data_IF_245676041097
#
_entry.id   IF_245676041097
#
_cell.length_a   1.000
_cell.length_b   1.000
_cell.length_c   1.000
_cell.angle_alpha   90.00
_cell.angle_beta   90.00
_cell.angle_gamma   90.00
#
_symmetry.space_group_name_H-M   'P 1'
#
loop_
_entity.id
_entity.type
_entity.pdbx_description
1 polymer ?
#
# COMPACT_ATOMS: atom_id res chain seq x y z
N UNK A 1 -0.06 49.12 24.32
CA UNK A 1 -0.41 49.43 22.95
C UNK A 1 -1.91 48.42 23.28
N UNK A 2 -2.87 48.72 23.01
CA UNK A 2 -4.28 47.81 22.76
C UNK A 2 -4.33 47.10 21.28
N UNK A 3 -3.87 45.73 21.48
CA UNK A 3 -3.83 44.63 20.24
C UNK A 3 -5.08 44.90 20.36
N UNK A 4 -5.86 45.51 18.96
CA UNK A 4 -7.57 44.83 18.69
C UNK A 4 -7.31 43.20 18.82
N UNK A 5 -8.53 42.51 19.68
CA UNK A 5 -9.09 41.46 20.13
C UNK A 5 -9.32 40.85 18.50
N UNK A 6 -9.83 41.36 17.64
CA UNK A 6 -9.87 40.78 16.67
C UNK A 6 -8.78 40.37 15.16
N UNK A 7 -8.10 41.12 15.31
CA UNK A 7 -6.56 40.74 14.87
C UNK A 7 -5.95 39.27 15.49
N UNK A 8 -6.08 39.17 16.94
CA UNK A 8 -5.53 37.94 17.33
C UNK A 8 -6.54 37.26 16.88
N UNK A 9 -7.56 37.00 17.28
CA UNK A 9 -8.22 36.00 16.63
C UNK A 9 -8.59 35.50 15.02
N UNK A 10 -8.09 36.49 14.54
CA UNK A 10 -7.59 36.06 13.02
C UNK A 10 -6.46 35.49 12.81
N UNK A 11 -4.94 35.86 13.18
CA UNK A 11 -3.95 35.24 13.40
C UNK A 11 -3.98 33.83 13.65
N UNK A 12 -5.00 33.89 15.00
CA UNK A 12 -4.75 32.30 15.43
C UNK A 12 -5.58 31.17 14.52
N UNK A 13 -6.87 31.71 13.92
CA UNK A 13 -7.58 31.21 12.87
C UNK A 13 -6.88 30.81 11.64
N UNK A 14 -5.98 31.70 10.97
CA UNK A 14 -5.08 31.41 10.20
C UNK A 14 -3.52 30.41 10.46
N UNK A 15 -3.46 30.43 11.90
CA UNK A 15 -2.62 29.38 12.22
C UNK A 15 -2.53 27.74 12.69
N UNK A 16 -4.08 27.55 12.60
CA UNK A 16 -5.01 26.75 12.95
C UNK A 16 -5.50 26.23 11.54
N UNK A 17 -5.75 27.07 10.51
CA UNK A 17 -6.14 26.72 9.37
C UNK A 17 -5.01 26.07 8.31
N UNK A 18 -3.79 27.03 8.19
CA UNK A 18 -2.59 27.05 7.55
C UNK A 18 -2.67 25.49 7.15
N UNK A 19 -1.84 24.92 7.97
CA UNK A 19 -1.71 23.17 7.53
C UNK A 19 -2.52 22.68 6.82
N UNK A 20 -4.27 22.63 7.50
CA UNK A 20 -5.25 21.97 6.65
C UNK A 20 -5.30 22.50 4.94
N UNK A 21 -4.78 24.15 4.91
CA UNK A 21 -4.83 24.61 3.38
C UNK A 21 -3.62 23.67 2.05
N UNK A 22 -2.36 23.57 3.21
CA UNK A 22 -1.51 23.46 2.68
C UNK A 22 -1.33 21.78 2.31
N UNK A 23 -2.02 20.86 2.82
CA UNK A 23 -2.45 19.51 2.95
C UNK A 23 -3.43 18.92 1.86
N UNK A 24 -4.25 19.99 1.65
CA UNK A 24 -5.46 20.27 0.66
C UNK A 24 -4.95 20.77 -0.87
N UNK A 25 -4.29 21.67 -0.61
CA UNK A 25 -3.98 22.24 -1.69
C UNK A 25 -2.08 20.64 -2.38
N UNK A 26 -1.79 20.12 -1.49
CA UNK A 26 -0.69 19.26 -1.67
C UNK A 26 -1.53 18.10 -2.70
N UNK A 27 -2.78 18.07 -2.43
CA UNK A 27 -3.52 16.60 -2.28
C UNK A 27 -4.18 17.33 -4.01
N UNK A 28 -5.08 18.50 -3.93
CA UNK A 28 -5.68 18.75 -5.26
C UNK A 28 -4.47 18.81 -6.28
N UNK A 29 -3.27 19.26 -6.56
CA UNK A 29 -1.92 19.39 -7.07
C UNK A 29 -1.55 17.61 -7.28
N UNK A 30 -1.32 17.03 -6.26
CA UNK A 30 -0.96 15.47 -6.62
C UNK A 30 -2.37 14.59 -7.60
N UNK A 31 -3.73 15.16 -6.85
CA UNK A 31 -4.24 14.68 -7.76
C UNK A 31 -4.67 14.25 -9.35
N UNK A 32 -4.21 16.44 -9.44
CA UNK A 32 -4.13 17.05 -10.87
C UNK A 32 -3.00 16.39 -11.62
N UNK A 33 -2.02 15.96 -10.95
CA UNK A 33 -1.04 15.72 -11.82
C UNK A 33 -0.82 14.25 -12.21
N UNK A 34 -1.78 13.10 -11.69
CA UNK A 34 -2.29 11.93 -11.92
C UNK A 34 -1.56 11.12 -10.69
N UNK A 35 -1.30 11.67 -9.65
CA UNK A 35 -0.45 10.46 -8.35
C UNK A 35 -1.37 9.88 -7.97
N UNK A 36 -1.18 8.57 -8.15
CA UNK A 36 -2.23 7.89 -6.94
C UNK A 36 -3.35 7.16 -7.97
N UNK A 37 -2.42 6.44 -9.14
CA UNK A 37 -3.99 5.40 -10.00
C UNK A 37 -4.56 4.85 -9.10
N UNK A 38 -5.45 4.87 -8.97
CA UNK A 38 -7.12 3.81 -8.42
C UNK A 38 -6.98 2.61 -9.93
N UNK A 39 -5.57 1.30 -9.39
CA UNK A 39 -5.74 0.25 -10.10
C UNK A 39 -7.08 -1.00 -9.01
N UNK A 40 -8.02 -1.18 -9.76
CA UNK A 40 -8.99 -2.06 -8.82
C UNK A 40 -8.57 -3.49 -8.68
N UNK A 41 -8.88 -3.81 -7.89
CA UNK A 41 -7.95 -5.25 -6.60
C UNK A 41 -8.74 -6.13 -8.10
N UNK A 42 -10.14 -6.21 -8.20
CA UNK A 42 -11.04 -7.06 -8.73
C UNK A 42 -11.66 -6.43 -9.71
N UNK A 43 -11.66 -7.68 -10.89
CA UNK A 43 -12.60 -7.05 -12.23
C UNK A 43 -13.63 -8.51 -12.00
N UNK A 44 -15.22 -8.07 -12.94
CA UNK A 44 -16.08 -9.25 -13.13
C UNK A 44 -15.55 -10.00 -14.06
N UNK A 45 -15.43 -11.32 -13.72
CA UNK A 45 -15.42 -12.36 -14.58
C UNK A 45 -16.35 -12.14 -16.09
N UNK A 46 -16.24 -12.37 -17.31
CA UNK A 46 -16.44 -11.82 -17.92
C UNK A 46 -17.81 -13.91 -18.42
N UNK A 47 -17.27 -14.57 -17.87
CA UNK A 47 -17.99 -15.84 -18.02
C UNK A 47 -18.47 -16.66 -16.68
N UNK A 48 -18.54 -15.59 -15.43
CA UNK A 48 -19.39 -15.57 -14.29
C UNK A 48 -19.54 -14.27 -13.61
N UNK A 49 -20.42 -13.90 -14.08
CA UNK A 49 -20.56 -12.59 -13.17
C UNK A 49 -21.14 -12.66 -11.67
N UNK A 50 -21.17 -13.24 -11.13
CA UNK A 50 -21.56 -13.68 -9.35
C UNK A 50 -20.03 -13.86 -8.91
N UNK A 51 -18.85 -13.69 -9.66
CA UNK A 51 -17.52 -14.04 -9.44
C UNK A 51 -16.62 -12.98 -9.68
N UNK A 52 -15.70 -12.28 -8.74
CA UNK A 52 -15.12 -11.55 -8.76
C UNK A 52 -13.28 -12.27 -8.87
N UNK A 53 -12.85 -11.63 -10.11
CA UNK A 53 -11.31 -12.32 -9.95
C UNK A 53 -10.29 -11.11 -9.84
N UNK A 54 -9.18 -11.40 -8.81
CA UNK A 54 -8.33 -10.28 -8.56
C UNK A 54 -7.28 -9.88 -10.12
N UNK A 55 -7.20 -8.61 -10.52
CA UNK A 55 -6.69 -8.25 -11.32
C UNK A 55 -5.05 -8.50 -11.63
N UNK A 56 -4.81 -9.01 -12.61
CA UNK A 56 -2.81 -9.84 -12.55
C UNK A 56 -2.07 -8.50 -12.01
N UNK A 57 -2.55 -7.48 -12.85
CA UNK A 57 -1.70 -6.69 -12.85
C UNK A 57 -2.14 -5.53 -11.43
N UNK A 58 -2.39 -5.98 -10.58
CA UNK A 58 -2.42 -5.66 -9.16
C UNK A 58 -0.83 -5.41 -8.53
N UNK A 59 0.07 -6.05 -9.00
CA UNK A 59 1.39 -5.80 -8.42
C UNK A 59 2.00 -4.60 -8.22
N UNK A 60 1.74 -4.05 -9.57
CA UNK A 60 2.80 -3.15 -10.40
C UNK A 60 2.53 -1.50 -9.51
N UNK A 61 1.05 -1.53 -9.03
CA UNK A 61 0.29 -0.61 -7.96
C UNK A 61 1.52 -0.42 -6.75
N UNK A 62 2.31 -1.43 -6.14
CA UNK A 62 3.32 -1.90 -5.14
C UNK A 62 4.58 -1.64 -5.44
N UNK A 63 5.06 -1.82 -6.71
CA UNK A 63 6.47 -1.74 -7.16
C UNK A 63 6.27 -1.36 -8.73
N UNK A 64 6.61 0.23 -8.29
CA UNK A 64 7.25 1.06 -9.76
C UNK A 64 8.20 0.23 -10.64
N UNK A 65 9.37 -0.42 -10.25
CA UNK A 65 9.94 -1.16 -10.97
C UNK A 65 9.29 -2.52 -11.25
N UNK A 66 9.22 -3.59 -12.06
CA UNK A 66 9.00 -4.14 -12.37
C UNK A 66 9.69 -5.68 -11.54
N UNK A 67 10.84 -5.38 -11.93
CA UNK A 67 11.88 -6.35 -10.93
C UNK A 67 12.52 -6.14 -9.80
N UNK A 68 11.84 -5.14 -9.26
CA UNK A 68 11.61 -4.97 -7.45
C UNK A 68 10.10 -5.94 -6.87
N UNK A 69 9.32 -6.23 -7.60
CA UNK A 69 8.13 -6.97 -7.39
C UNK A 69 8.86 -8.56 -7.69
N UNK A 70 8.59 -9.46 -6.34
CA UNK A 70 8.69 -10.53 -6.35
C UNK A 70 7.77 -11.28 -7.16
N UNK A 71 8.55 -12.13 -7.59
CA UNK A 71 8.04 -13.06 -9.03
C UNK A 71 6.83 -13.99 -8.35
N UNK A 72 5.77 -13.18 -8.10
CA UNK A 72 4.66 -13.97 -7.79
C UNK A 72 3.68 -13.38 -8.87
N UNK A 73 3.54 -15.42 -9.53
CA UNK A 73 1.65 -15.49 -10.05
C UNK A 73 0.64 -15.30 -8.89
N UNK A 74 -0.04 -14.11 -8.85
CA UNK A 74 -1.66 -14.12 -8.27
C UNK A 74 -2.48 -15.28 -9.03
N UNK A 75 -2.48 -16.33 -7.92
CA UNK A 75 -3.14 -17.43 -8.08
C UNK A 75 -4.70 -16.52 -8.20
N UNK A 76 -5.54 -17.22 -9.29
CA UNK A 76 -6.22 -16.58 -9.70
C UNK A 76 -7.77 -17.42 -8.83
N UNK A 77 -7.74 -17.21 -7.64
CA UNK A 77 -8.46 -17.64 -6.80
C UNK A 77 -10.07 -16.67 -7.25
N UNK A 78 -11.30 -17.51 -7.52
CA UNK A 78 -12.44 -16.94 -7.54
C UNK A 78 -13.24 -16.29 -6.22
N UNK A 79 -13.26 -14.81 -6.10
CA UNK A 79 -13.97 -14.40 -4.90
C UNK A 79 -15.60 -14.33 -5.62
N UNK A 80 -16.81 -14.56 -4.42
CA UNK A 80 -17.76 -14.36 -4.79
C UNK A 80 -18.21 -12.90 -4.43
N UNK A 81 -19.02 -12.50 -5.70
CA UNK A 81 -18.87 -10.47 -5.60
C UNK A 81 -19.82 -10.09 -4.43
N UNK A 82 -20.85 -10.53 -4.01
CA UNK A 82 -21.59 -10.44 -3.21
C UNK A 82 -21.11 -11.14 -2.05
N UNK A 83 -21.23 -10.90 -0.73
CA UNK A 83 -19.96 -11.36 0.64
C UNK A 83 -21.74 -11.92 1.05
N UNK A 84 -21.59 -13.26 1.48
CA UNK A 84 -22.72 -14.09 2.49
C UNK A 84 -22.51 -13.46 3.65
N UNK A 85 -23.87 -13.59 4.59
CA UNK A 85 -24.13 -12.76 5.40
C UNK A 85 -23.34 -13.22 6.60
N UNK A 86 -23.24 -14.88 6.79
CA UNK A 86 -22.09 -14.95 7.63
C UNK A 86 -20.74 -15.80 7.46
N UNK A 87 -20.02 -14.93 6.27
CA UNK A 87 -19.12 -15.32 5.83
C UNK A 87 -17.66 -14.41 6.65
N UNK A 88 -16.55 -15.11 7.08
CA UNK A 88 -15.53 -14.73 7.62
C UNK A 88 -14.53 -14.49 6.36
N UNK A 89 -13.72 -13.49 6.27
CA UNK A 89 -12.64 -13.07 5.12
C UNK A 89 -11.04 -12.37 5.94
N UNK A 90 -10.47 -13.57 6.44
CA UNK A 90 -9.18 -13.38 7.30
C UNK A 90 -8.32 -13.32 6.39
N UNK A 91 -7.55 -11.81 6.22
CA UNK A 91 -6.35 -11.47 5.17
C UNK A 91 -5.11 -11.62 6.69
N UNK A 92 -4.04 -12.14 5.77
CA UNK A 92 -2.62 -12.13 6.86
C UNK A 92 -1.33 -11.94 5.53
N UNK A 93 -0.54 -11.09 6.09
CA UNK A 93 0.38 -10.48 5.19
C UNK A 93 1.66 -11.37 6.00
N UNK A 94 2.30 -12.31 5.82
CA UNK A 94 3.27 -12.91 6.28
C UNK A 94 4.61 -12.30 5.47
N UNK A 95 5.02 -11.90 6.70
CA UNK A 95 6.51 -10.74 6.47
C UNK A 95 7.65 -12.14 6.31
N UNK A 96 7.91 -12.76 5.71
CA UNK A 96 9.48 -14.02 5.79
C UNK A 96 10.64 -12.85 6.03
N UNK A 97 10.90 -13.19 7.08
CA UNK A 97 12.11 -12.38 7.52
C UNK A 97 13.03 -12.96 7.23
N UNK A 98 13.83 -12.47 6.09
CA UNK A 98 15.15 -13.29 5.36
C UNK A 98 16.38 -14.06 6.09
N UNK A 99 15.98 -14.47 7.37
CA UNK A 99 16.77 -15.47 8.74
C UNK A 99 17.56 -16.62 7.45
N UNK A 100 16.79 -17.18 7.04
CA UNK A 100 17.46 -18.39 6.09
C UNK A 100 18.91 -18.05 5.20
N UNK A 101 18.53 -16.93 4.92
CA UNK A 101 19.83 -16.70 4.22
C UNK A 101 21.06 -16.18 5.02
N UNK A 102 20.98 -15.49 6.14
CA UNK A 102 21.86 -15.07 6.68
C UNK A 102 22.49 -16.32 7.83
N UNK A 103 21.14 -17.61 7.61
CA UNK A 103 22.14 -18.44 8.45
C UNK A 103 22.93 -19.62 7.60
N UNK A 104 22.56 -19.44 6.19
CA UNK A 104 23.43 -20.35 4.88
C UNK A 104 24.80 -20.11 5.33
N UNK A 105 24.76 -18.29 5.42
CA UNK A 105 26.03 -17.41 5.12
C UNK A 105 27.05 -17.84 6.52
N UNK A 106 26.44 -18.19 7.64
CA UNK A 106 27.01 -18.05 8.92
C UNK A 106 27.32 -19.66 9.14
N UNK A 107 26.97 -20.88 8.03
CA UNK A 107 27.06 -22.60 8.17
C UNK A 107 28.34 -22.35 6.78
N UNK A 108 28.25 -20.99 5.52
CA UNK A 108 29.35 -21.34 4.99
C UNK A 108 30.82 -20.85 5.59
N UNK A 109 31.02 -19.74 6.10
CA UNK A 109 31.94 -19.07 7.17
C UNK A 109 32.19 -20.12 8.43
N UNK A 110 31.68 -20.68 8.91
CA UNK A 110 31.76 -21.58 10.11
C UNK A 110 32.80 -22.95 9.48
N UNK A 111 32.17 -23.48 7.96
CA UNK A 111 32.65 -24.39 7.21
C UNK A 111 34.14 -24.51 6.96
N UNK A 112 34.35 -22.79 6.54
CA UNK A 112 35.51 -22.39 5.89
C UNK A 112 37.28 -22.32 7.17
N UNK A 113 36.06 -22.38 8.74
CA UNK A 113 36.82 -22.32 9.67
C UNK A 113 37.63 -23.85 10.59
N UNK A 114 36.67 -24.36 10.22
CA UNK A 114 36.95 -25.50 10.55
C UNK A 114 38.21 -26.68 9.40
N UNK A 115 37.96 -26.41 8.17
CA UNK A 115 39.19 -26.94 7.13
C UNK A 115 40.24 -25.98 7.22
N UNK A 116 40.80 -25.17 7.69
CA UNK A 116 41.86 -24.60 7.46
C UNK A 116 42.64 -23.81 8.97
#
# INVERSE_FOLDING_TARGET
>A
MASSSSKVWLFRTITVLLPFVILLLLEVVLRGVGFGQSVPLFINNPQAPSYLLPKPDVVSRYFSEPSAGPDVTIETNFFLAEKPKDGLRILYKAVRRQLVSLMALARQLLACWIIG
#
